data_IF_769169054364
#
_entry.id   IF_769169054364
#
_cell.length_a   1.000
_cell.length_b   1.000
_cell.length_c   1.000
_cell.angle_alpha   90.00
_cell.angle_beta   90.00
_cell.angle_gamma   90.00
#
_symmetry.space_group_name_H-M   'P 1'
#
loop_
_entity.id
_entity.type
_entity.pdbx_description
1 polymer ?
#
# COMPACT_ATOMS: atom_id res chain seq x y z
N UNK A 1 10.81 -25.49 -28.43
CA UNK A 1 9.89 -26.24 -27.73
C UNK A 1 10.85 -25.66 -26.00
N UNK A 2 11.19 -24.42 -25.70
CA UNK A 2 11.63 -24.05 -24.60
C UNK A 2 10.63 -23.22 -24.02
N UNK A 3 9.90 -22.17 -24.66
CA UNK A 3 9.23 -21.27 -24.12
C UNK A 3 8.34 -21.51 -23.19
N UNK A 4 7.38 -22.77 -22.81
CA UNK A 4 6.90 -23.15 -21.66
C UNK A 4 7.67 -23.02 -20.44
N UNK A 5 9.34 -23.42 -20.58
CA UNK A 5 10.18 -23.40 -19.14
C UNK A 5 10.13 -21.64 -19.33
N UNK A 6 10.75 -20.93 -20.41
CA UNK A 6 10.88 -19.58 -20.49
C UNK A 6 10.34 -18.79 -19.02
N UNK A 7 8.74 -18.98 -19.83
CA UNK A 7 7.35 -18.29 -19.24
C UNK A 7 7.43 -18.78 -17.54
N UNK A 8 7.51 -20.02 -17.32
CA UNK A 8 7.57 -20.48 -16.24
C UNK A 8 8.67 -19.75 -15.10
N UNK A 9 9.90 -19.22 -15.83
CA UNK A 9 10.88 -19.18 -15.27
C UNK A 9 10.63 -17.08 -14.91
N UNK A 10 9.89 -16.75 -15.57
CA UNK A 10 9.77 -15.74 -15.77
C UNK A 10 8.03 -15.25 -14.29
N UNK A 11 7.57 -15.70 -14.67
CA UNK A 11 6.19 -15.79 -14.04
C UNK A 11 6.76 -16.32 -12.33
N UNK A 12 7.40 -17.05 -11.74
CA UNK A 12 8.18 -17.42 -10.98
C UNK A 12 9.45 -16.46 -10.36
N UNK A 13 10.00 -15.78 -10.61
CA UNK A 13 10.52 -14.61 -10.66
C UNK A 13 9.75 -13.26 -10.12
N UNK A 14 8.57 -13.05 -10.60
CA UNK A 14 7.50 -11.99 -10.55
C UNK A 14 7.22 -12.31 -8.90
N UNK A 15 6.23 -13.74 -9.11
CA UNK A 15 5.69 -14.36 -7.51
C UNK A 15 6.72 -14.25 -6.47
N UNK A 16 7.84 -14.29 -6.50
CA UNK A 16 8.99 -14.56 -5.70
C UNK A 16 9.44 -12.94 -5.53
N UNK A 17 9.48 -11.76 -6.64
CA UNK A 17 9.41 -10.54 -5.80
C UNK A 17 8.41 -9.98 -5.20
N UNK A 18 7.05 -10.90 -5.45
CA UNK A 18 5.79 -9.65 -5.15
C UNK A 18 5.69 -10.26 -3.51
N UNK A 19 6.39 -11.63 -3.37
CA UNK A 19 6.40 -12.29 -2.45
C UNK A 19 6.87 -11.60 -1.13
N UNK A 20 8.45 -10.81 -2.19
CA UNK A 20 9.41 -10.25 -0.67
C UNK A 20 8.97 -8.67 -0.61
N UNK A 21 8.24 -8.24 -1.91
CA UNK A 21 7.22 -7.00 -1.63
C UNK A 21 6.72 -6.87 -0.49
N UNK A 22 5.79 -7.72 -0.02
CA UNK A 22 4.52 -8.07 1.28
C UNK A 22 5.29 -8.28 2.30
N UNK A 23 5.98 -6.90 2.39
CA UNK A 23 6.32 -6.60 4.05
C UNK A 23 5.37 -5.77 4.26
N UNK A 24 5.15 -6.19 5.89
CA UNK A 24 4.09 -5.08 6.23
C UNK A 24 4.45 -3.42 6.36
N UNK A 25 5.88 -3.25 6.15
CA UNK A 25 6.07 -2.12 6.00
C UNK A 25 6.21 -1.21 4.23
N UNK A 26 5.60 -2.37 3.57
CA UNK A 26 5.32 -1.87 2.12
C UNK A 26 3.85 -2.29 1.84
N UNK A 27 2.85 -2.50 2.77
CA UNK A 27 1.58 -2.48 2.68
C UNK A 27 0.98 -1.33 3.00
N UNK A 28 -0.67 -0.80 2.56
CA UNK A 28 -1.27 0.90 2.45
C UNK A 28 -1.69 0.73 4.07
N UNK A 29 -1.81 1.42 4.65
CA UNK A 29 -2.44 1.83 6.20
C UNK A 29 -2.64 2.94 6.30
N UNK A 30 -3.59 2.86 7.69
CA UNK A 30 -3.49 4.06 8.26
C UNK A 30 -3.20 3.82 9.85
N UNK A 31 -3.00 4.79 11.02
CA UNK A 31 -3.45 4.40 12.28
C UNK A 31 -4.56 5.30 12.45
N UNK A 32 -5.06 4.93 14.14
CA UNK A 32 -6.14 5.53 14.45
C UNK A 32 -5.83 7.41 14.99
N UNK A 33 -7.27 7.84 14.63
CA UNK A 33 -7.33 9.30 14.82
C UNK A 33 -8.46 9.81 15.80
N UNK A 34 -7.96 10.40 16.97
CA UNK A 34 -8.50 11.09 17.69
C UNK A 34 -9.27 12.25 17.51
N UNK A 35 -10.47 12.57 17.75
CA UNK A 35 -10.80 13.43 16.97
C UNK A 35 -11.86 14.37 18.52
N UNK A 36 -11.22 15.65 18.53
CA UNK A 36 -12.10 16.30 19.99
C UNK A 36 -12.44 17.42 19.53
N UNK A 37 -13.79 17.84 20.19
CA UNK A 37 -15.19 18.75 20.14
C UNK A 37 -14.29 20.31 21.23
N UNK A 38 -13.82 20.95 20.67
CA UNK A 38 -13.55 22.10 21.48
C UNK A 38 -14.70 22.94 22.23
N UNK A 39 -14.50 23.97 22.91
CA UNK A 39 -15.42 24.95 23.85
C UNK A 39 -16.48 25.70 22.77
N UNK A 40 -15.20 25.62 21.79
CA UNK A 40 -15.86 27.18 20.92
C UNK A 40 -16.40 26.55 19.18
N UNK A 41 -16.59 25.28 19.30
CA UNK A 41 -17.11 24.09 18.30
C UNK A 41 -16.43 23.52 17.51
N UNK A 42 -15.19 24.18 17.11
CA UNK A 42 -13.96 23.54 16.57
C UNK A 42 -13.74 21.90 16.83
N UNK A 43 -13.41 21.61 15.77
CA UNK A 43 -12.34 19.76 15.69
C UNK A 43 -10.98 19.93 16.18
N UNK A 44 -10.39 19.47 16.89
CA UNK A 44 -9.19 19.24 16.76
C UNK A 44 -8.83 17.70 16.78
N UNK A 45 -7.53 17.47 16.07
CA UNK A 45 -6.88 15.89 16.25
C UNK A 45 -5.84 15.89 16.46
N UNK A 46 -5.16 14.28 16.29
CA UNK A 46 -4.22 13.85 16.15
C UNK A 46 -3.41 13.79 14.81
N UNK A 47 -2.52 14.18 14.47
CA UNK A 47 -1.94 13.76 13.21
C UNK A 47 -2.27 12.54 12.07
N UNK A 48 -2.44 12.80 11.40
CA UNK A 48 -2.75 11.83 10.09
C UNK A 48 -1.99 11.40 9.73
N UNK A 49 -1.71 9.86 10.26
CA UNK A 49 -0.56 9.39 9.59
C UNK A 49 -0.86 8.17 8.64
N UNK A 50 -0.79 8.51 7.22
CA UNK A 50 -1.28 7.30 6.14
C UNK A 50 -0.24 7.29 5.51
N UNK A 51 0.10 6.06 5.16
CA UNK A 51 0.95 5.20 3.97
C UNK A 51 0.53 4.20 2.68
N UNK A 52 0.68 4.92 1.78
CA UNK A 52 0.66 4.28 0.50
C UNK A 52 1.51 2.98 0.11
N UNK A 53 0.96 2.01 0.42
CA UNK A 53 1.60 0.39 0.02
C UNK A 53 2.09 0.50 -1.42
N UNK A 54 3.04 -0.14 -1.61
CA UNK A 54 3.41 -0.10 -3.17
C UNK A 54 2.30 -0.87 -4.26
N UNK A 55 1.83 -1.76 -3.77
CA UNK A 55 0.78 -2.12 -4.62
C UNK A 55 -0.49 -1.24 -4.76
N UNK A 56 -0.57 0.00 -4.26
CA UNK A 56 -1.84 0.66 -4.92
C UNK A 56 -0.60 1.54 -6.01
N UNK A 57 -0.07 1.37 -6.10
CA UNK A 57 1.08 2.70 -7.66
C UNK A 57 0.76 1.83 -8.74
N UNK A 58 0.40 0.60 -8.90
CA UNK A 58 -0.34 0.16 -10.46
C UNK A 58 -1.21 0.85 -10.61
N UNK A 59 -2.18 1.62 -10.28
CA UNK A 59 -3.23 2.31 -10.32
C UNK A 59 -2.95 4.11 -9.79
N UNK A 60 -1.69 4.39 -10.17
CA UNK A 60 -1.55 5.99 -9.75
C UNK A 60 -2.20 7.04 -10.47
N UNK A 61 -2.66 6.48 -11.75
CA UNK A 61 -3.48 7.39 -12.66
C UNK A 61 -4.73 8.06 -12.03
N UNK A 62 -5.78 6.62 -10.67
CA UNK A 62 -6.63 7.10 -10.01
C UNK A 62 -7.11 7.92 -9.10
N UNK A 63 -5.64 8.44 -8.45
CA UNK A 63 -5.68 9.22 -7.38
C UNK A 63 -6.24 10.60 -7.52
N UNK A 64 -7.02 10.91 -7.64
CA UNK A 64 -7.61 12.47 -7.98
C UNK A 64 -8.04 12.42 -5.84
#
# INVERSE_FOLDING_TARGET
>A
MNYVGQLAGQVFVTVKELYKGLNPATLSGCIDIIVVRQPDGNLQCSPFHVRFGKMGVLRSREKV
#
